data_IF_924355595139
#
_entry.id   IF_924355595139
#
_cell.length_a   1.000
_cell.length_b   1.000
_cell.length_c   1.000
_cell.angle_alpha   90.00
_cell.angle_beta   90.00
_cell.angle_gamma   90.00
#
_symmetry.space_group_name_H-M   'P 1'
#
loop_
_entity.id
_entity.type
_entity.pdbx_description
1 polymer ?
#
# COMPACT_ATOMS: atom_id res chain seq x y z
N UNK A 1 53.27 12.72 18.24
CA UNK A 1 52.10 12.69 18.88
C UNK A 1 51.24 13.31 17.42
N UNK A 2 50.57 11.89 17.40
CA UNK A 2 49.49 11.97 15.97
C UNK A 2 48.44 12.68 16.54
N UNK A 3 47.60 14.21 16.22
CA UNK A 3 47.06 15.06 16.56
C UNK A 3 46.08 14.16 15.65
N UNK A 4 44.73 14.16 16.40
CA UNK A 4 43.29 13.53 16.23
C UNK A 4 42.71 14.92 15.43
N UNK A 5 41.65 14.12 14.55
CA UNK A 5 40.32 14.76 14.03
C UNK A 5 41.10 15.61 12.68
N UNK A 6 40.49 14.79 11.95
CA UNK A 6 39.99 14.74 10.95
C UNK A 6 38.41 14.83 10.35
N UNK A 7 37.64 15.45 10.86
CA UNK A 7 36.37 15.68 10.76
C UNK A 7 35.95 17.57 10.60
N UNK A 8 36.77 17.99 9.70
CA UNK A 8 36.26 19.29 8.99
C UNK A 8 34.74 19.45 8.62
N UNK A 9 34.38 20.64 9.25
CA UNK A 9 33.39 21.30 8.84
C UNK A 9 32.53 20.99 8.07
N UNK A 10 31.40 20.09 8.27
CA UNK A 10 30.13 19.66 7.94
C UNK A 10 29.20 21.18 7.51
N UNK A 11 29.79 21.79 6.67
CA UNK A 11 28.76 23.33 6.00
C UNK A 11 27.08 22.32 6.01
N UNK A 12 26.55 22.84 6.68
CA UNK A 12 24.99 23.03 6.95
C UNK A 12 24.69 23.41 5.36
N UNK A 13 25.19 23.60 4.30
CA UNK A 13 24.74 24.50 3.14
C UNK A 13 24.97 23.26 1.92
N UNK A 14 25.27 22.21 2.43
CA UNK A 14 25.23 21.66 0.99
C UNK A 14 24.25 20.41 1.27
N UNK A 15 23.10 20.51 0.49
CA UNK A 15 21.99 20.27 0.22
C UNK A 15 22.23 18.38 0.13
N UNK A 16 22.06 17.85 1.10
CA UNK A 16 22.07 16.09 0.79
C UNK A 16 21.65 16.19 -0.56
N UNK A 17 21.75 15.15 -1.11
CA UNK A 17 21.34 14.75 -2.64
C UNK A 17 20.02 14.35 -2.27
N UNK A 18 18.89 14.58 -3.05
CA UNK A 18 17.62 14.25 -2.33
C UNK A 18 17.98 13.11 -3.04
N UNK A 19 17.75 11.98 -2.33
CA UNK A 19 17.91 10.56 -2.93
C UNK A 19 16.92 10.15 -3.74
N UNK A 20 16.64 9.51 -4.93
CA UNK A 20 15.80 9.04 -6.20
C UNK A 20 14.82 8.92 -4.92
N UNK A 21 13.51 8.61 -5.37
CA UNK A 21 11.86 8.55 -4.72
C UNK A 21 11.75 7.03 -4.64
N UNK A 22 12.68 5.95 -5.87
CA UNK A 22 13.25 4.87 -5.82
C UNK A 22 13.98 4.08 -4.73
N UNK A 23 14.80 4.89 -4.38
CA UNK A 23 16.00 4.25 -3.34
C UNK A 23 15.30 4.89 -2.43
N UNK A 24 14.29 5.64 -1.81
CA UNK A 24 13.78 5.94 -0.64
C UNK A 24 12.03 4.61 -0.18
N UNK A 25 12.19 4.45 -0.97
CA UNK A 25 10.64 3.31 -1.88
C UNK A 25 11.68 2.32 -1.04
N UNK A 26 12.96 1.41 -1.92
CA UNK A 26 13.56 0.45 -1.69
C UNK A 26 14.17 0.29 0.18
N UNK A 27 14.68 1.60 0.25
CA UNK A 27 14.74 1.55 1.59
C UNK A 27 14.01 1.63 2.67
N UNK A 28 12.50 1.49 2.29
CA UNK A 28 10.97 0.98 2.58
C UNK A 28 10.96 2.20 3.70
N UNK A 29 11.68 3.83 2.78
CA UNK A 29 11.16 4.61 3.70
C UNK A 29 10.05 4.70 4.45
N UNK A 30 8.87 4.78 3.26
CA UNK A 30 7.24 4.89 3.38
C UNK A 30 6.34 3.79 4.40
N UNK A 31 7.17 2.26 4.67
CA UNK A 31 7.06 1.62 5.48
C UNK A 31 6.65 2.00 7.13
N UNK A 32 6.64 3.14 7.35
CA UNK A 32 5.97 4.12 8.84
C UNK A 32 4.74 4.76 8.53
N UNK A 33 4.22 4.56 7.36
CA UNK A 33 3.10 5.05 6.94
C UNK A 33 1.87 3.86 6.36
N UNK A 34 0.67 3.83 6.85
CA UNK A 34 -0.04 2.74 6.84
C UNK A 34 -1.03 3.34 5.66
N UNK A 35 -1.50 2.73 4.54
CA UNK A 35 -2.48 2.82 3.64
C UNK A 35 -3.57 1.68 3.82
N UNK A 36 -4.72 2.13 3.47
CA UNK A 36 -6.50 1.46 3.10
C UNK A 36 -6.21 1.33 1.95
N UNK A 37 -6.56 0.13 1.45
CA UNK A 37 -6.87 -0.33 -0.03
C UNK A 37 -8.74 -0.51 -0.16
N UNK A 38 -8.99 0.09 -0.78
CA UNK A 38 -10.71 -0.31 -1.45
C UNK A 38 -10.70 -0.41 -2.56
N UNK A 39 -11.87 -1.62 -2.41
CA UNK A 39 -11.94 -1.52 -3.99
C UNK A 39 -13.34 -0.84 -4.33
N UNK A 40 -13.55 -0.16 -5.72
CA UNK A 40 -14.98 -0.10 -6.24
C UNK A 40 -15.14 -1.14 -7.27
N UNK A 41 -16.58 -1.52 -6.76
CA UNK A 41 -17.51 -2.90 -7.95
C UNK A 41 -17.40 -2.23 -8.96
N UNK A 42 -16.35 -2.59 -9.89
CA UNK A 42 -16.63 -2.27 -11.35
C UNK A 42 -17.71 -3.40 -11.89
N UNK A 43 -18.17 -2.07 -13.22
CA UNK A 43 -19.12 -3.10 -13.93
C UNK A 43 -18.61 -3.71 -15.14
N UNK A 44 -17.58 -3.88 -15.37
CA UNK A 44 -17.02 -4.69 -16.31
C UNK A 44 -16.40 -6.13 -16.24
N UNK A 45 -15.81 -6.26 -14.84
CA UNK A 45 -15.76 -7.63 -14.15
C UNK A 45 -16.63 -8.18 -13.39
N UNK A 46 -17.23 -9.32 -12.91
CA UNK A 46 -18.11 -9.83 -12.36
C UNK A 46 -17.79 -9.76 -11.07
N UNK A 47 -18.69 -9.31 -9.77
CA UNK A 47 -17.69 -8.89 -7.91
C UNK A 47 -17.86 -10.29 -7.84
N UNK A 48 -18.29 -11.57 -7.93
CA UNK A 48 -17.79 -12.65 -7.58
C UNK A 48 -16.44 -13.10 -8.17
N UNK A 49 -15.98 -12.74 -9.12
CA UNK A 49 -14.61 -13.05 -9.87
C UNK A 49 -13.20 -11.98 -9.23
N UNK A 50 -14.21 -10.36 -8.73
CA UNK A 50 -12.94 -9.50 -8.35
C UNK A 50 -13.07 -10.00 -7.21
N UNK A 51 -14.15 -10.79 -6.16
CA UNK A 51 -13.98 -11.07 -4.83
C UNK A 51 -12.87 -12.27 -4.84
N UNK A 52 -13.09 -13.25 -5.61
CA UNK A 52 -11.81 -14.36 -6.09
C UNK A 52 -10.39 -13.86 -6.11
N UNK A 53 -10.57 -12.65 -7.17
CA UNK A 53 -9.28 -11.93 -7.29
C UNK A 53 -8.54 -11.35 -6.22
N UNK A 54 -9.03 -10.29 -5.36
CA UNK A 54 -8.87 -9.75 -4.23
C UNK A 54 -8.62 -10.88 -3.07
N UNK A 55 -8.90 -12.16 -3.16
CA UNK A 55 -8.65 -13.29 -1.97
C UNK A 55 -6.95 -13.90 -2.43
N UNK A 56 -6.56 -13.74 -3.58
CA UNK A 56 -5.46 -13.95 -4.48
C UNK A 56 -4.43 -13.16 -4.21
N UNK A 57 -4.56 -12.04 -4.56
CA UNK A 57 -3.70 -11.07 -4.08
C UNK A 57 -3.48 -10.59 -2.62
N UNK A 58 -4.11 -10.68 -1.44
CA UNK A 58 -4.55 -10.51 -0.23
C UNK A 58 -5.11 -11.49 0.76
N UNK A 59 -3.83 -12.34 0.88
CA UNK A 59 -4.19 -13.44 1.82
C UNK A 59 -4.54 -13.74 3.24
N UNK A 60 -5.04 -12.59 3.44
CA UNK A 60 -5.36 -12.22 5.09
C UNK A 60 -6.84 -12.41 4.52
N UNK A 61 -7.34 -11.99 3.51
CA UNK A 61 -8.94 -11.72 3.06
C UNK A 61 -9.42 -13.46 3.26
N UNK A 62 -8.42 -14.55 3.14
CA UNK A 62 -8.49 -16.54 3.45
C UNK A 62 -9.01 -16.41 4.96
N UNK A 63 -8.67 -15.53 5.87
CA UNK A 63 -9.04 -15.46 7.16
C UNK A 63 -10.49 -15.56 7.51
N UNK A 64 -11.65 -14.57 6.31
CA UNK A 64 -12.86 -14.16 6.71
C UNK A 64 -13.19 -15.61 5.99
N UNK A 65 -14.56 -15.53 6.15
CA UNK A 65 -15.22 -16.78 5.42
C UNK A 65 -15.62 -15.93 3.98
N UNK A 66 -15.67 -17.27 2.95
CA UNK A 66 -16.40 -16.59 1.40
C UNK A 66 -17.82 -16.11 2.19
N UNK A 67 -18.73 -16.69 2.49
CA UNK A 67 -20.07 -15.91 2.29
C UNK A 67 -20.39 -14.64 3.70
N UNK A 68 -19.21 -14.76 4.60
CA UNK A 68 -18.75 -13.14 5.37
C UNK A 68 -18.46 -12.29 4.77
N UNK A 69 -17.96 -12.12 3.41
CA UNK A 69 -17.39 -11.40 2.13
C UNK A 69 -18.45 -11.35 1.53
N UNK A 70 -19.70 -12.23 1.11
CA UNK A 70 -20.62 -11.20 0.27
C UNK A 70 -21.02 -10.79 1.17
N UNK A 71 -21.75 -11.38 2.47
CA UNK A 71 -22.46 -10.47 3.52
C UNK A 71 -21.75 -8.98 3.56
N UNK A 72 -20.67 -8.66 3.65
CA UNK A 72 -20.00 -6.98 3.57
C UNK A 72 -20.42 -6.77 2.35
N UNK A 73 -20.03 -7.26 1.40
CA UNK A 73 -20.50 -6.84 -0.16
C UNK A 73 -21.73 -6.80 -0.59
N UNK A 74 -22.57 -6.83 0.27
CA UNK A 74 -24.07 -6.99 0.27
C UNK A 74 -24.52 -5.32 0.66
N UNK A 75 -23.63 -5.34 2.03
CA UNK A 75 -23.75 -4.54 3.02
C UNK A 75 -23.40 -3.26 2.74
N UNK A 76 -22.20 -2.88 2.37
CA UNK A 76 -21.49 -2.12 1.58
C UNK A 76 -21.72 -1.28 0.32
N UNK A 77 -22.28 -1.95 0.11
CA UNK A 77 -22.89 -1.86 -1.62
C UNK A 77 -21.73 -1.21 -2.99
N UNK A 78 -21.51 -0.29 -2.66
CA UNK A 78 -20.30 -0.16 -3.78
C UNK A 78 -19.04 -0.40 -3.65
N UNK A 79 -18.64 -0.10 -2.46
CA UNK A 79 -17.02 -0.17 -2.22
C UNK A 79 -16.75 -0.49 -1.16
N UNK A 80 -15.67 -1.47 -0.98
CA UNK A 80 -15.52 -1.62 0.53
C UNK A 80 -13.84 -1.86 0.90
N UNK A 81 -13.40 -1.49 2.09
CA UNK A 81 -11.98 -1.32 2.54
C UNK A 81 -12.31 -3.03 2.64
N UNK A 82 -11.10 -3.33 2.37
CA UNK A 82 -10.52 -4.66 2.17
C UNK A 82 -9.04 -4.77 3.20
N UNK A 83 -8.25 -3.93 3.23
CA UNK A 83 -7.69 -4.61 3.74
C UNK A 83 -6.78 -2.85 4.19
N UNK A 84 -5.89 -2.92 5.39
CA UNK A 84 -5.22 -2.04 5.54
C UNK A 84 -3.59 -2.11 6.09
N UNK A 85 -2.23 -1.73 5.59
CA UNK A 85 -1.23 -2.09 5.81
C UNK A 85 0.00 -1.01 5.31
N UNK A 86 1.33 -1.60 5.81
CA UNK A 86 1.90 -0.78 4.95
C UNK A 86 2.17 -0.07 3.82
N UNK A 87 2.31 1.17 3.57
CA UNK A 87 2.72 2.16 2.59
C UNK A 87 2.92 1.00 1.26
N UNK A 88 4.32 0.24 1.43
CA UNK A 88 4.95 -0.47 0.37
C UNK A 88 3.97 -1.50 0.05
N UNK A 89 3.39 -2.40 0.75
CA UNK A 89 2.74 -3.47 0.83
C UNK A 89 1.63 -3.23 -0.06
N UNK A 90 1.01 -2.14 -0.15
CA UNK A 90 -0.37 -1.74 -0.66
C UNK A 90 -0.13 -1.23 -1.50
N UNK A 91 1.11 -0.63 -2.00
CA UNK A 91 1.15 -0.06 -3.40
C UNK A 91 1.70 -1.30 -4.50
N UNK A 92 1.90 -2.58 -3.68
CA UNK A 92 2.65 -3.96 -4.30
C UNK A 92 1.15 -4.38 -5.39
N UNK A 93 0.24 -4.39 -3.75
CA UNK A 93 -1.08 -5.06 -4.39
C UNK A 93 -2.07 -4.39 -5.13
N UNK A 94 -2.24 -2.74 -4.77
CA UNK A 94 -2.65 -2.33 -5.61
C UNK A 94 -2.12 -1.99 -7.25
N UNK A 95 -0.60 -2.13 -7.47
CA UNK A 95 -0.06 -2.14 -8.99
C UNK A 95 -0.82 -3.60 -9.19
N UNK A 96 -0.70 -4.36 -8.76
CA UNK A 96 -1.41 -5.90 -9.10
C UNK A 96 -2.41 -6.20 -9.64
N UNK A 97 -3.06 -4.96 -8.41
CA UNK A 97 -4.79 -4.98 -8.80
C UNK A 97 -5.03 -4.63 -9.89
N UNK A 98 -4.22 -2.97 -10.10
CA UNK A 98 -4.79 -2.84 -11.85
C UNK A 98 -4.17 -3.87 -12.76
N UNK A 99 -3.48 -4.25 -12.60
CA UNK A 99 -2.73 -5.44 -13.67
C UNK A 99 -3.94 -6.46 -14.23
N UNK A 100 -4.41 -6.61 -13.13
CA UNK A 100 -5.69 -7.78 -13.10
C UNK A 100 -6.94 -6.60 -13.26
N UNK A 101 -7.06 -5.87 -13.82
CA UNK A 101 -8.45 -4.96 -14.06
C UNK A 101 -8.95 -4.56 -13.21
N UNK A 102 -8.66 -4.50 -11.47
CA UNK A 102 -9.78 -4.23 -10.61
C UNK A 102 -9.38 -3.05 -10.16
N UNK A 103 -10.68 -1.79 -9.94
CA UNK A 103 -10.58 -0.70 -9.70
C UNK A 103 -10.38 -0.92 -8.27
N UNK A 104 -9.11 -0.87 -7.85
CA UNK A 104 -8.97 -0.29 -6.19
C UNK A 104 -8.55 0.79 -5.86
N UNK A 105 -8.56 1.38 -4.64
CA UNK A 105 -7.95 3.02 -4.31
C UNK A 105 -6.98 2.39 -3.37
N UNK A 106 -5.79 2.94 -3.37
CA UNK A 106 -5.10 2.99 -1.74
C UNK A 106 -4.95 4.76 -1.71
N UNK A 107 -5.22 4.63 0.27
CA UNK A 107 -4.98 6.25 0.60
C UNK A 107 -4.59 5.71 2.02
N UNK A 108 -3.59 6.86 1.73
CA UNK A 108 -2.65 7.37 2.95
C UNK A 108 -3.73 7.08 4.44
N UNK A 109 -3.39 6.30 5.77
CA UNK A 109 -4.06 6.66 6.81
C UNK A 109 -3.49 7.86 7.43
N UNK A 110 -4.28 8.77 7.70
CA UNK A 110 -3.46 9.81 8.20
C UNK A 110 -3.17 9.85 10.06
N UNK A 111 -1.73 10.20 10.29
CA UNK A 111 -1.70 10.05 11.99
C UNK A 111 -2.79 11.37 12.21
N UNK A 112 -3.55 11.01 13.14
CA UNK A 112 -4.67 11.24 14.36
C UNK A 112 -3.38 12.07 15.41
#
# INVERSE_FOLDING_TARGET
MVNSNEYGDLNDEIPIPEASYADLYELGFWNYKKAKLTIIWGREVNKNKQILLLRKLCPQLNEISLSRIYQIVQEKGERWQFAEMRWGDAMDIFKEAQRKGLNVIIEEVGRN
#
